data_IF_424608435560
#
_entry.id   IF_424608435560
#
_cell.length_a   1.000
_cell.length_b   1.000
_cell.length_c   1.000
_cell.angle_alpha   90.00
_cell.angle_beta   90.00
_cell.angle_gamma   90.00
#
_symmetry.space_group_name_H-M   'P 1'
#
loop_
_entity.id
_entity.type
_entity.pdbx_description
1 polymer ?
#
# COMPACT_ATOMS: atom_id res chain seq x y z
N UNK A 1 32.18 -25.32 -15.32
CA UNK A 1 31.77 -24.37 -13.74
C UNK A 1 31.48 -23.11 -13.74
N UNK A 2 30.01 -23.50 -13.64
CA UNK A 2 29.28 -22.10 -14.63
C UNK A 2 29.70 -21.38 -13.39
N UNK A 3 30.17 -20.01 -13.98
CA UNK A 3 30.64 -18.58 -13.15
C UNK A 3 29.41 -18.30 -12.47
N UNK A 4 29.89 -17.71 -11.14
CA UNK A 4 28.40 -17.01 -10.67
C UNK A 4 28.15 -15.61 -11.56
N UNK A 5 26.70 -15.36 -11.63
CA UNK A 5 26.64 -13.97 -12.01
C UNK A 5 26.64 -12.99 -11.54
N UNK A 6 26.75 -13.21 -9.94
CA UNK A 6 26.94 -11.85 -8.95
C UNK A 6 28.18 -12.09 -8.48
N UNK A 7 28.94 -12.91 -7.97
CA UNK A 7 29.84 -13.41 -7.28
C UNK A 7 31.04 -12.48 -7.51
N UNK A 8 31.65 -12.41 -9.17
CA UNK A 8 32.39 -11.25 -9.33
C UNK A 8 32.20 -9.86 -8.83
N UNK A 9 30.86 -9.46 -8.48
CA UNK A 9 30.75 -8.22 -8.40
C UNK A 9 29.97 -7.90 -6.91
N UNK A 10 30.36 -9.08 -5.93
CA UNK A 10 29.79 -9.18 -4.46
C UNK A 10 30.58 -8.09 -3.77
N UNK A 11 31.37 -7.64 -4.00
CA UNK A 11 32.20 -6.83 -3.05
C UNK A 11 31.67 -5.24 -3.34
N UNK A 12 30.94 -4.87 -4.43
CA UNK A 12 30.47 -3.63 -4.91
C UNK A 12 29.22 -3.79 -4.19
N UNK A 13 28.01 -4.84 -4.29
CA UNK A 13 26.89 -5.17 -3.72
C UNK A 13 27.22 -4.84 -1.80
N UNK A 14 27.66 -5.46 -1.32
CA UNK A 14 27.94 -5.41 0.24
C UNK A 14 28.23 -4.21 0.26
N UNK A 15 29.07 -3.40 -0.38
CA UNK A 15 29.79 -1.86 -0.18
C UNK A 15 28.50 -1.25 -0.07
N UNK A 16 26.94 -1.42 -1.37
CA UNK A 16 26.38 -0.61 -1.30
C UNK A 16 25.48 -0.66 -0.48
N UNK A 17 25.62 -2.34 0.24
CA UNK A 17 24.52 -2.52 0.97
C UNK A 17 24.37 -2.46 3.09
N UNK A 18 26.01 -1.83 3.12
CA UNK A 18 26.33 -1.12 4.28
C UNK A 18 26.05 -0.17 4.70
N UNK A 19 25.69 0.79 3.64
CA UNK A 19 24.64 2.00 3.89
C UNK A 19 22.97 1.92 4.15
N UNK A 20 22.64 0.57 4.05
CA UNK A 20 21.38 0.24 4.37
C UNK A 20 20.93 -0.92 5.42
N UNK A 21 21.29 -0.33 6.73
CA UNK A 21 21.93 -0.78 7.91
C UNK A 21 20.37 -1.69 8.70
N UNK A 22 19.47 -0.86 8.36
CA UNK A 22 17.90 -1.42 8.81
C UNK A 22 17.18 -2.24 7.76
N UNK A 23 17.81 -2.65 6.84
CA UNK A 23 17.31 -3.23 5.70
C UNK A 23 17.73 -4.61 5.44
N UNK A 24 19.50 -5.00 6.37
CA UNK A 24 19.97 -6.03 7.00
C UNK A 24 19.62 -6.66 8.15
N UNK A 25 19.17 -5.27 9.29
CA UNK A 25 18.51 -6.09 10.33
C UNK A 25 16.79 -6.74 9.95
N UNK A 26 16.45 -6.09 9.25
CA UNK A 26 15.18 -6.83 8.82
C UNK A 26 15.26 -7.99 8.19
N UNK A 27 16.60 -8.10 7.16
CA UNK A 27 15.95 -9.29 7.10
C UNK A 27 16.54 -10.64 7.44
N UNK A 28 17.81 -10.56 8.62
CA UNK A 28 17.64 -11.40 9.36
C UNK A 28 16.73 -11.67 10.43
N UNK A 29 16.30 -10.80 10.95
CA UNK A 29 15.01 -10.83 11.50
C UNK A 29 13.92 -11.55 11.02
N UNK A 30 13.87 -11.26 9.77
CA UNK A 30 12.15 -12.37 8.86
C UNK A 30 12.82 -13.17 8.22
N UNK A 31 14.08 -13.30 7.40
CA UNK A 31 14.58 -14.44 6.62
C UNK A 31 15.35 -15.32 7.50
N UNK A 32 16.22 -14.99 8.33
CA UNK A 32 16.61 -15.59 9.16
C UNK A 32 16.57 -16.36 10.49
N UNK A 33 14.64 -16.21 10.32
CA UNK A 33 14.15 -16.22 11.49
C UNK A 33 14.51 -16.18 12.86
N UNK A 34 15.38 -14.65 12.67
CA UNK A 34 15.93 -14.70 14.53
C UNK A 34 15.13 -13.72 15.39
N UNK A 35 14.93 -14.18 16.33
CA UNK A 35 13.72 -13.52 17.41
C UNK A 35 14.73 -12.91 18.44
N UNK A 36 15.85 -12.56 17.92
CA UNK A 36 16.34 -11.83 19.26
C UNK A 36 16.84 -10.32 18.64
N UNK A 37 17.10 -9.21 19.62
CA UNK A 37 17.40 -7.92 19.44
C UNK A 37 18.82 -7.72 18.52
N UNK A 38 18.55 -7.80 17.18
CA UNK A 38 19.65 -7.46 16.73
C UNK A 38 20.06 -6.03 16.45
N UNK A 39 21.59 -5.38 17.30
CA UNK A 39 21.92 -4.21 16.92
C UNK A 39 22.62 -3.53 16.19
N UNK A 40 22.99 -4.96 14.96
CA UNK A 40 23.59 -4.36 13.82
C UNK A 40 23.68 -5.56 13.13
N UNK A 41 23.73 -5.17 11.38
CA UNK A 41 24.20 -6.52 10.40
C UNK A 41 25.03 -6.18 9.67
N UNK A 42 25.48 -6.81 8.89
CA UNK A 42 26.63 -6.22 7.59
C UNK A 42 26.65 -7.37 6.77
N UNK A 43 26.35 -7.17 5.13
CA UNK A 43 25.89 -8.04 4.47
C UNK A 43 27.83 -8.58 4.51
N UNK A 44 28.42 -9.85 4.57
CA UNK A 44 29.79 -10.12 3.89
C UNK A 44 30.15 -10.84 2.75
N UNK A 45 28.79 -11.92 1.69
CA UNK A 45 28.68 -12.25 0.85
C UNK A 45 27.30 -12.23 0.38
N UNK A 46 27.54 -12.16 -1.57
CA UNK A 46 26.21 -12.60 -2.10
C UNK A 46 26.82 -13.52 -3.47
N UNK A 47 25.96 -14.29 -3.62
CA UNK A 47 25.84 -15.14 -4.67
C UNK A 47 24.54 -15.17 -4.99
N UNK A 48 24.48 -16.01 -6.69
CA UNK A 48 23.28 -16.24 -7.42
C UNK A 48 22.38 -16.95 -6.12
N UNK A 49 22.40 -17.48 -5.71
CA UNK A 49 21.95 -18.78 -4.65
C UNK A 49 21.59 -18.19 -3.09
N UNK A 50 22.56 -17.47 -2.72
CA UNK A 50 22.24 -17.24 -1.05
C UNK A 50 23.77 -15.46 -1.26
N UNK A 51 22.85 -14.83 -0.01
CA UNK A 51 23.62 -14.11 1.06
C UNK A 51 23.82 -14.59 2.47
N UNK A 52 24.97 -13.88 2.48
CA UNK A 52 25.43 -14.09 3.80
C UNK A 52 25.22 -12.47 4.74
N UNK A 53 24.99 -12.59 6.19
CA UNK A 53 24.99 -10.96 6.69
C UNK A 53 25.65 -11.63 8.15
N UNK A 54 26.61 -11.13 8.50
CA UNK A 54 26.61 -11.35 9.59
C UNK A 54 26.29 -9.99 10.88
N UNK A 55 25.55 -10.37 12.11
CA UNK A 55 25.19 -9.49 13.19
C UNK A 55 25.29 -9.99 14.37
N UNK A 56 25.14 -8.54 15.17
CA UNK A 56 25.12 -8.92 16.29
C UNK A 56 24.03 -8.76 17.46
N UNK A 57 23.80 -9.78 18.25
CA UNK A 57 22.72 -10.25 18.68
C UNK A 57 23.53 -10.51 20.35
N UNK A 58 23.04 -9.64 21.22
CA UNK A 58 23.22 -9.71 22.37
C UNK A 58 24.88 -9.84 23.07
N UNK A 59 25.33 -8.79 22.16
CA UNK A 59 26.92 -8.35 22.03
C UNK A 59 28.05 -9.85 21.47
N UNK A 60 27.51 -10.75 20.79
CA UNK A 60 28.10 -12.04 20.18
C UNK A 60 27.59 -11.29 18.81
N UNK A 61 28.83 -11.77 17.90
CA UNK A 61 28.73 -11.77 16.13
C UNK A 61 28.34 -13.18 15.67
N UNK A 62 27.44 -13.60 15.47
CA UNK A 62 26.42 -14.53 14.65
C UNK A 62 26.29 -14.29 13.21
N UNK A 63 26.38 -15.43 12.10
CA UNK A 63 25.83 -15.29 11.19
C UNK A 63 24.90 -15.72 10.72
N UNK A 64 23.76 -15.12 9.83
CA UNK A 64 22.81 -15.82 8.84
C UNK A 64 23.16 -16.09 7.44
N UNK A 65 22.85 -17.15 6.58
CA UNK A 65 22.76 -17.04 5.64
C UNK A 65 21.18 -17.50 5.33
N UNK A 66 21.21 -16.47 4.11
CA UNK A 66 19.90 -16.11 3.16
C UNK A 66 19.78 -16.76 2.05
N UNK A 67 18.73 -17.73 1.60
CA UNK A 67 18.57 -18.16 0.59
C UNK A 67 17.69 -17.53 -0.69
N UNK A 68 18.22 -17.20 -1.68
CA UNK A 68 17.22 -16.38 -3.11
C UNK A 68 16.78 -17.85 -3.42
N UNK A 69 15.24 -17.58 -3.79
CA UNK A 69 14.40 -18.88 -4.19
C UNK A 69 13.25 -18.20 -4.80
N UNK A 70 13.19 -18.10 -6.31
CA UNK A 70 14.48 -18.81 -6.99
C UNK A 70 15.63 -18.09 -7.11
N UNK A 71 16.72 -18.90 -7.40
CA UNK A 71 17.97 -18.34 -7.55
C UNK A 71 18.28 -17.38 -8.51
N UNK A 72 19.25 -16.18 -8.43
CA UNK A 72 19.33 -14.97 -9.30
C UNK A 72 20.35 -15.74 -11.02
N UNK A 73 19.49 -15.35 -11.56
CA UNK A 73 19.97 -15.98 -12.91
C UNK A 73 21.00 -14.84 -13.68
N UNK A 74 20.28 -13.82 -13.90
CA UNK A 74 20.85 -12.40 -14.00
C UNK A 74 21.15 -10.97 -13.38
N UNK A 75 22.63 -10.82 -13.50
CA UNK A 75 22.68 -9.95 -13.01
C UNK A 75 21.91 -8.73 -12.76
N UNK A 76 21.11 -8.20 -14.00
CA UNK A 76 20.21 -7.33 -13.87
C UNK A 76 18.83 -7.36 -12.82
N UNK A 77 18.60 -8.34 -12.82
CA UNK A 77 17.52 -8.93 -11.33
C UNK A 77 17.90 -8.35 -10.07
N UNK A 78 18.80 -8.58 -9.66
CA UNK A 78 19.34 -8.12 -8.45
C UNK A 78 19.01 -7.08 -7.52
N UNK A 79 19.16 -6.49 -8.07
CA UNK A 79 18.37 -4.58 -8.18
C UNK A 79 17.17 -5.07 -7.78
N UNK A 80 16.19 -5.46 -8.70
CA UNK A 80 15.02 -5.64 -7.77
C UNK A 80 14.40 -6.72 -6.76
N UNK A 81 15.16 -7.80 -7.26
CA UNK A 81 15.25 -9.15 -6.12
C UNK A 81 15.55 -8.38 -4.59
N UNK A 82 16.58 -7.58 -4.42
CA UNK A 82 16.71 -6.72 -2.98
C UNK A 82 16.02 -5.55 -2.31
N UNK A 83 15.06 -5.23 -3.67
CA UNK A 83 14.24 -4.06 -3.31
C UNK A 83 13.05 -5.09 -2.63
N UNK A 84 12.49 -6.32 -3.47
CA UNK A 84 11.39 -6.54 -3.27
C UNK A 84 11.47 -7.41 -1.94
N UNK A 85 12.71 -8.60 -1.53
CA UNK A 85 13.10 -8.61 -0.51
C UNK A 85 13.26 -7.37 0.90
N UNK A 86 13.08 -6.24 0.16
CA UNK A 86 13.02 -5.37 1.60
C UNK A 86 12.16 -5.23 1.95
N UNK A 87 11.32 -5.21 1.10
CA UNK A 87 9.94 -4.60 1.19
C UNK A 87 9.03 -5.87 2.11
N UNK A 88 9.15 -6.97 1.51
CA UNK A 88 8.56 -7.86 2.33
C UNK A 88 9.59 -7.83 3.91
N UNK A 89 10.23 -7.69 4.32
CA UNK A 89 11.28 -7.78 5.44
C UNK A 89 10.58 -7.37 5.75
N UNK A 90 11.10 -5.57 5.44
CA UNK A 90 10.24 -4.38 6.22
C UNK A 90 8.68 -4.71 7.01
N UNK A 91 7.67 -5.66 6.08
CA UNK A 91 6.24 -6.13 6.25
C UNK A 91 6.38 -7.08 7.30
N UNK A 92 7.34 -7.53 7.46
CA UNK A 92 7.40 -9.10 8.29
C UNK A 92 7.81 -8.63 9.87
N UNK A 93 8.41 -7.76 9.50
CA UNK A 93 9.19 -7.15 11.28
C UNK A 93 8.49 -6.14 11.50
N UNK A 94 7.51 -5.49 10.41
CA UNK A 94 6.96 -4.67 11.33
C UNK A 94 7.43 -2.80 10.85
N UNK A 95 8.91 -2.99 10.30
CA UNK A 95 9.46 -1.78 10.09
C UNK A 95 8.95 -1.01 8.85
N UNK A 96 7.80 -1.52 8.72
CA UNK A 96 7.40 -0.32 7.59
C UNK A 96 7.16 0.28 7.36
N UNK A 97 8.05 1.43 6.47
CA UNK A 97 7.74 2.75 6.26
C UNK A 97 6.45 3.04 5.63
N UNK A 98 5.13 2.64 5.74
CA UNK A 98 3.96 2.84 5.28
C UNK A 98 4.02 4.00 4.82
N UNK A 99 4.13 4.26 3.47
CA UNK A 99 3.66 5.26 2.82
C UNK A 99 2.66 6.40 3.03
N UNK A 100 2.87 7.53 4.18
CA UNK A 100 1.98 8.29 5.24
C UNK A 100 1.47 8.93 3.36
N UNK A 101 -0.37 9.01 3.73
CA UNK A 101 -0.88 10.10 2.64
C UNK A 101 -0.59 11.07 3.52
N UNK A 102 0.33 11.70 2.36
CA UNK A 102 0.49 13.33 2.90
C UNK A 102 -0.28 14.53 2.29
N UNK A 103 -0.62 14.19 1.20
CA UNK A 103 -0.98 15.03 0.44
C UNK A 103 -2.75 14.32 -0.09
N UNK A 104 -3.63 15.05 0.17
CA UNK A 104 -5.05 15.21 -0.62
C UNK A 104 -5.09 15.93 -1.77
N UNK A 105 -5.21 15.53 -3.17
CA UNK A 105 -5.89 16.01 -4.42
C UNK A 105 -6.91 16.36 -4.10
N UNK A 106 -8.10 17.40 -4.12
CA UNK A 106 -9.23 17.28 -4.77
C UNK A 106 -9.21 16.91 -5.99
N UNK A 107 -10.44 16.11 -5.91
CA UNK A 107 -11.08 15.77 -7.58
C UNK A 107 -11.16 17.02 -8.55
N UNK A 108 -10.31 17.12 -9.96
CA UNK A 108 -10.71 17.94 -10.49
C UNK A 108 -12.45 18.79 -10.20
N UNK A 109 -12.53 19.91 -10.74
CA UNK A 109 -13.50 20.58 -10.90
C UNK A 109 -14.76 19.63 -11.46
N UNK A 110 -14.48 19.30 -12.62
CA UNK A 110 -15.51 18.30 -13.56
C UNK A 110 -15.86 17.48 -13.23
N UNK A 111 -15.64 16.70 -12.04
CA UNK A 111 -15.64 15.47 -11.73
C UNK A 111 -16.82 15.75 -10.35
N UNK A 112 -15.89 16.78 -9.51
CA UNK A 112 -17.22 17.12 -8.64
C UNK A 112 -18.74 18.05 -8.97
N UNK A 113 -18.30 18.68 -10.25
CA UNK A 113 -19.56 19.42 -10.72
C UNK A 113 -20.66 18.18 -11.26
N UNK A 114 -20.01 16.87 -12.06
CA UNK A 114 -20.94 15.62 -12.33
C UNK A 114 -21.45 15.40 -11.04
N UNK A 115 -20.66 14.93 -10.17
CA UNK A 115 -21.32 13.96 -9.08
C UNK A 115 -22.30 14.94 -8.57
N UNK A 116 -22.23 16.37 -8.00
CA UNK A 116 -23.28 17.27 -7.36
C UNK A 116 -24.39 17.43 -8.20
N UNK A 117 -24.12 17.62 -9.68
CA UNK A 117 -25.54 18.03 -11.11
C UNK A 117 -26.03 16.37 -10.61
N UNK A 118 -25.73 15.09 -10.52
CA UNK A 118 -26.43 13.53 -10.26
C UNK A 118 -27.30 13.97 -8.97
N UNK A 119 -27.02 14.11 -8.21
CA UNK A 119 -27.27 14.07 -6.88
C UNK A 119 -28.73 15.25 -7.17
N UNK A 120 -28.20 16.43 -7.47
CA UNK A 120 -29.47 17.56 -7.79
C UNK A 120 -30.65 17.31 -8.37
N UNK A 121 -30.30 16.42 -9.72
CA UNK A 121 -31.35 15.76 -10.28
C UNK A 121 -31.91 14.33 -9.46
N UNK A 122 -31.00 13.47 -8.80
CA UNK A 122 -31.63 12.70 -8.11
C UNK A 122 -32.96 13.44 -6.78
N UNK A 123 -32.13 14.39 -6.39
CA UNK A 123 -33.54 15.45 -5.55
C UNK A 123 -34.61 15.69 -6.12
N UNK A 124 -34.51 16.65 -7.19
CA UNK A 124 -35.35 17.25 -8.04
C UNK A 124 -36.21 15.88 -8.45
N UNK A 125 -35.64 14.62 -9.40
CA UNK A 125 -37.08 14.11 -9.55
C UNK A 125 -37.65 12.99 -8.44
N UNK A 126 -36.87 13.15 -7.36
CA UNK A 126 -37.80 12.32 -6.07
C UNK A 126 -38.36 13.64 -5.20
N UNK A 127 -38.40 14.84 -5.19
CA UNK A 127 -39.34 16.01 -5.31
C UNK A 127 -40.48 16.63 -5.64
N UNK A 128 -40.41 16.77 -6.98
CA UNK A 128 -40.60 17.26 -8.07
C UNK A 128 -42.18 16.96 -7.90
N UNK A 129 -42.97 17.84 -7.79
CA UNK A 129 -44.50 17.70 -7.97
C UNK A 129 -45.38 17.38 -9.54
N UNK A 130 -46.65 16.90 -9.16
CA UNK A 130 -47.16 16.60 -10.05
C UNK A 130 -47.29 17.10 -11.74
N UNK A 131 -46.98 16.51 -12.73
CA UNK A 131 -46.76 17.21 -13.50
C UNK A 131 -45.33 18.01 -14.30
N UNK A 132 -44.64 18.33 -13.36
CA UNK A 132 -43.38 18.57 -13.71
C UNK A 132 -42.58 17.37 -14.71
N UNK A 133 -41.65 17.71 -15.22
CA UNK A 133 -40.32 16.65 -15.99
C UNK A 133 -39.59 16.15 -15.06
N UNK A 134 -39.42 16.29 -13.24
CA UNK A 134 -39.25 15.46 -12.68
C UNK A 134 -40.06 14.45 -12.16
N UNK A 135 -41.30 14.68 -12.29
CA UNK A 135 -42.65 13.63 -11.83
C UNK A 135 -42.33 12.72 -13.43
N UNK A 136 -42.42 13.05 -14.50
CA UNK A 136 -42.48 12.55 -15.47
C UNK A 136 -40.96 11.42 -15.59
N UNK A 137 -40.44 12.19 -15.32
CA UNK A 137 -39.69 11.43 -15.03
C UNK A 137 -38.83 9.91 -14.30
N UNK A 138 -39.84 10.76 -12.74
CA UNK A 138 -39.85 9.78 -12.17
C UNK A 138 -40.94 8.18 -12.78
N UNK A 139 -41.99 8.53 -12.98
CA UNK A 139 -42.71 7.59 -13.36
C UNK A 139 -41.95 6.98 -14.90
N UNK A 140 -41.46 6.98 -15.56
CA UNK A 140 -40.47 6.63 -16.66
C UNK A 140 -39.44 5.86 -16.01
N UNK A 141 -39.12 6.03 -14.71
CA UNK A 141 -38.17 4.92 -14.00
C UNK A 141 -38.74 3.88 -13.24
N UNK A 142 -40.54 3.91 -13.43
CA UNK A 142 -40.97 2.88 -12.46
C UNK A 142 -41.44 3.42 -10.52
N UNK A 143 -41.36 5.05 -10.84
CA UNK A 143 -42.66 5.57 -9.92
C UNK A 143 -41.64 5.64 -8.43
N UNK A 144 -42.54 5.70 -7.33
CA UNK A 144 -42.04 5.90 -6.27
C UNK A 144 -41.22 4.80 -5.42
N UNK A 145 -41.65 3.71 -6.20
CA UNK A 145 -41.19 2.20 -5.77
C UNK A 145 -39.55 2.15 -6.30
N UNK A 146 -39.33 2.48 -7.18
CA UNK A 146 -37.83 2.76 -7.31
C UNK A 146 -37.11 3.75 -6.95
N UNK A 147 -37.72 4.60 -7.09
CA UNK A 147 -37.16 5.75 -5.93
C UNK A 147 -36.51 5.42 -4.55
N UNK A 148 -37.23 4.55 -4.28
CA UNK A 148 -36.75 4.01 -2.01
C UNK A 148 -36.04 2.97 -2.77
N UNK A 149 -35.57 2.42 -3.78
CA UNK A 149 -34.95 1.50 -3.71
C UNK A 149 -33.24 2.54 -4.09
N UNK A 150 -33.40 3.15 -5.29
CA UNK A 150 -31.86 4.15 -5.45
C UNK A 150 -31.51 4.74 -4.54
N UNK A 151 -32.45 5.62 -3.56
CA UNK A 151 -32.13 6.21 -2.24
C UNK A 151 -31.29 4.95 -1.23
N UNK A 152 -31.61 3.87 -1.24
CA UNK A 152 -31.33 2.80 -0.31
C UNK A 152 -29.99 2.48 -1.06
N UNK A 153 -30.06 1.95 -2.18
CA UNK A 153 -28.58 1.96 -2.98
C UNK A 153 -27.48 2.82 -2.83
N UNK A 154 -27.90 4.19 -3.08
CA UNK A 154 -26.54 5.18 -3.09
C UNK A 154 -26.59 5.44 -1.38
N UNK A 155 -27.06 5.34 -0.83
CA UNK A 155 -27.02 5.01 0.70
C UNK A 155 -25.79 4.30 1.20
N UNK A 156 -26.20 2.88 0.83
CA UNK A 156 -25.38 1.61 1.13
C UNK A 156 -23.74 1.86 0.68
N UNK A 157 -23.97 2.72 -0.64
CA UNK A 157 -22.36 2.89 -1.42
C UNK A 157 -21.65 3.80 -0.80
N UNK A 158 -22.40 4.54 -0.50
CA UNK A 158 -21.40 5.89 0.34
C UNK A 158 -21.37 5.53 1.84
N UNK A 159 -21.98 4.63 2.49
CA UNK A 159 -21.70 4.19 3.50
C UNK A 159 -20.13 2.87 3.77
N UNK A 160 -20.11 2.26 2.32
CA UNK A 160 -19.19 1.04 2.40
C UNK A 160 -17.74 2.22 1.57
N UNK A 161 -17.91 3.49 0.94
CA UNK A 161 -16.81 4.11 0.69
C UNK A 161 -16.81 4.93 1.82
N UNK A 162 -17.40 5.22 2.41
CA UNK A 162 -17.07 6.18 3.62
C UNK A 162 -16.05 5.57 4.79
N UNK A 163 -16.55 3.78 4.98
CA UNK A 163 -15.66 2.98 5.52
C UNK A 163 -14.86 2.31 5.12
N UNK A 164 -14.32 2.28 3.92
CA UNK A 164 -13.06 1.95 2.63
C UNK A 164 -12.36 2.99 2.94
N UNK A 165 -12.64 4.61 3.04
CA UNK A 165 -12.02 5.76 3.21
C UNK A 165 -11.17 5.95 4.61
N UNK A 166 -12.25 4.76 5.88
CA UNK A 166 -11.73 5.32 6.92
C UNK A 166 -11.23 4.21 7.35
N UNK A 167 -10.90 3.03 6.36
CA UNK A 167 -10.02 2.21 6.93
C UNK A 167 -9.00 2.44 6.25
N UNK A 168 -8.66 2.54 5.24
CA UNK A 168 -7.30 3.06 4.35
C UNK A 168 -6.84 4.13 5.11
N UNK A 169 -7.35 5.55 5.61
CA UNK A 169 -6.80 6.26 6.46
C UNK A 169 -6.25 5.65 8.06
N UNK A 170 -6.85 4.81 8.66
CA UNK A 170 -6.19 4.07 9.85
C UNK A 170 -5.23 3.12 9.34
N UNK A 171 -4.72 2.50 7.92
CA UNK A 171 -4.07 2.18 7.25
C UNK A 171 -2.64 2.25 7.06
N UNK A 172 -3.06 3.56 6.61
CA UNK A 172 -1.12 4.90 6.16
C UNK A 172 -1.85 5.84 7.47
N UNK A 173 -2.21 5.40 8.42
CA UNK A 173 -1.54 6.52 9.19
C UNK A 173 -1.95 8.07 9.16
N UNK A 174 -3.00 8.48 8.57
CA UNK A 174 -3.12 9.82 7.95
C UNK A 174 -3.55 10.93 8.95
N UNK A 175 -3.08 11.69 9.44
CA UNK A 175 -3.02 12.93 10.09
C UNK A 175 -4.43 13.46 10.04
N UNK A 176 -5.16 13.72 11.66
CA UNK A 176 -6.53 13.87 11.68
C UNK A 176 -7.17 15.11 10.88
N UNK A 177 -5.79 16.34 10.38
CA UNK A 177 -6.30 17.35 9.50
C UNK A 177 -6.53 16.87 8.07
N UNK A 178 -6.17 16.03 7.75
CA UNK A 178 -6.23 15.13 6.11
C UNK A 178 -6.99 14.04 6.30
N UNK A 179 -7.44 13.23 7.22
CA UNK A 179 -8.96 12.45 6.89
C UNK A 179 -9.69 13.27 7.19
N UNK A 180 -10.02 14.55 7.82
CA UNK A 180 -11.21 14.91 7.87
C UNK A 180 -11.64 15.61 6.44
N UNK A 181 -10.66 15.72 5.68
CA UNK A 181 -11.16 16.03 3.88
C UNK A 181 -11.25 15.32 3.64
N UNK A 182 -11.08 14.10 3.70
CA UNK A 182 -11.64 13.02 2.73
C UNK A 182 -12.81 12.64 3.34
N UNK A 183 -13.40 12.20 4.34
CA UNK A 183 -14.95 12.44 4.87
C UNK A 183 -15.36 13.72 4.50
N UNK A 184 -14.92 14.96 4.42
CA UNK A 184 -15.85 16.01 3.65
C UNK A 184 -16.37 15.88 2.81
N UNK A 185 -15.09 15.61 1.81
CA UNK A 185 -15.40 15.50 0.55
C UNK A 185 -16.20 14.15 -0.50
N UNK A 186 -16.67 13.52 0.44
CA UNK A 186 -17.67 12.39 0.18
C UNK A 186 -19.12 12.26 0.61
N UNK A 187 -19.61 13.64 1.31
CA UNK A 187 -20.58 13.93 1.70
C UNK A 187 -20.74 15.06 0.55
#
# INVERSE_FOLDING_TARGET
MSQDVIGSRSGFLCQYMSHHQDTLVAYVKHFGKVNEDVSSARMTTIDSKSMTIEYVSDGKTQTANIIFDPPIEVYDEVKPRLIAMREEALEGVGMVNQPVVSVYQLPPLRLGAITSSLMLVLIYTTFAGEGSLGSQIRELVGGSSTMKWVWGFTGLIHAAEGIYMAALCKRHKTGIRLGRKYKSAEL
#
